data_IF_719895370162
#
_entry.id   IF_719895370162
#
_cell.length_a   1.000
_cell.length_b   1.000
_cell.length_c   1.000
_cell.angle_alpha   90.00
_cell.angle_beta   90.00
_cell.angle_gamma   90.00
#
_symmetry.space_group_name_H-M   'P 1'
#
loop_
_entity.id
_entity.type
_entity.pdbx_description
1 polymer ?
#
# COMPACT_ATOMS: atom_id res chain seq x y z
N UNK A 1 -9.07 -40.87 3.67
CA UNK A 1 -8.24 -40.58 3.06
C UNK A 1 -7.69 -39.08 4.62
N UNK A 2 -6.55 -39.19 4.93
CA UNK A 2 -6.28 -38.26 6.02
C UNK A 2 -5.48 -37.10 5.00
N UNK A 3 -6.03 -36.02 5.30
CA UNK A 3 -5.44 -35.13 4.78
C UNK A 3 -4.33 -34.32 5.87
N UNK A 4 -3.02 -34.65 5.25
CA UNK A 4 -1.64 -34.11 5.92
C UNK A 4 -1.70 -33.27 5.79
N UNK A 5 -1.67 -32.35 7.32
CA UNK A 5 -1.36 -31.43 7.96
C UNK A 5 -0.11 -31.13 7.43
N UNK A 6 0.15 -30.19 6.40
CA UNK A 6 1.47 -29.55 6.09
C UNK A 6 1.81 -28.71 7.43
N UNK A 7 2.83 -28.79 8.31
CA UNK A 7 3.31 -27.79 8.96
C UNK A 7 4.29 -27.21 8.21
N UNK A 8 3.75 -25.97 8.02
CA UNK A 8 4.91 -24.96 7.32
C UNK A 8 5.48 -24.42 8.59
N UNK A 9 6.42 -24.75 9.00
CA UNK A 9 7.42 -24.24 10.00
C UNK A 9 7.82 -22.61 9.00
N UNK A 10 6.76 -21.39 9.56
CA UNK A 10 7.08 -20.49 9.13
C UNK A 10 7.75 -19.43 9.51
N UNK A 11 8.35 -19.23 8.88
CA UNK A 11 9.79 -18.04 9.61
C UNK A 11 9.19 -17.29 9.24
N UNK A 12 8.25 -16.47 10.22
CA UNK A 12 7.64 -15.24 9.91
C UNK A 12 7.55 -13.77 9.15
N UNK A 13 8.94 -14.17 8.40
CA UNK A 13 9.66 -12.76 7.60
C UNK A 13 9.58 -13.58 6.20
N UNK A 14 9.36 -14.92 5.49
CA UNK A 14 9.69 -14.63 4.11
C UNK A 14 8.21 -13.98 3.00
N UNK A 15 9.11 -13.60 1.91
CA UNK A 15 8.50 -12.93 1.13
C UNK A 15 6.76 -13.71 0.57
N UNK A 16 6.79 -14.81 0.57
CA UNK A 16 5.43 -15.75 0.38
C UNK A 16 4.92 -15.69 1.71
N UNK A 17 5.21 -15.47 2.62
CA UNK A 17 4.33 -15.05 4.15
C UNK A 17 3.59 -13.46 3.68
N UNK A 18 4.33 -12.95 3.27
CA UNK A 18 3.89 -11.51 3.20
C UNK A 18 2.88 -11.70 1.43
N UNK A 19 2.95 -12.08 0.72
CA UNK A 19 1.90 -12.67 -0.53
C UNK A 19 0.63 -13.53 0.07
N UNK A 20 1.08 -14.08 1.28
CA UNK A 20 -0.17 -14.77 1.80
C UNK A 20 -0.82 -13.61 2.72
N UNK A 21 -0.30 -12.91 3.30
CA UNK A 21 -0.97 -12.09 4.18
C UNK A 21 -1.97 -10.51 3.79
N UNK A 22 -0.89 -10.63 2.57
CA UNK A 22 -1.09 -9.31 1.69
C UNK A 22 -2.63 -9.53 1.25
N UNK A 23 -2.50 -10.94 0.57
CA UNK A 23 -3.94 -11.23 0.09
C UNK A 23 -5.03 -11.77 0.79
N UNK A 24 -4.88 -12.36 1.95
CA UNK A 24 -6.23 -12.30 3.25
C UNK A 24 -6.57 -10.76 3.14
N UNK A 25 -5.97 -9.40 2.98
CA UNK A 25 -7.20 -8.55 2.78
C UNK A 25 -7.68 -8.45 1.65
N UNK A 26 -7.73 -9.14 0.54
CA UNK A 26 -9.00 -9.19 -0.33
C UNK A 26 -9.93 -9.87 -0.38
N UNK A 27 -9.57 -11.39 -0.07
CA UNK A 27 -10.86 -12.24 0.54
C UNK A 27 -11.73 -11.72 1.70
N UNK A 28 -11.10 -10.69 2.83
CA UNK A 28 -11.78 -10.46 3.91
C UNK A 28 -12.80 -9.05 3.15
N UNK A 29 -12.53 -8.44 2.69
CA UNK A 29 -13.50 -7.05 1.72
C UNK A 29 -14.22 -8.37 1.03
N UNK A 30 -14.51 -9.32 0.49
CA UNK A 30 -15.31 -9.89 -0.09
C UNK A 30 -16.15 -10.73 0.58
N UNK A 31 -15.83 -11.09 2.15
CA UNK A 31 -17.00 -12.03 2.70
C UNK A 31 -17.83 -10.52 3.41
N UNK A 32 -17.53 -8.91 3.28
CA UNK A 32 -18.22 -8.22 3.64
C UNK A 32 -19.40 -8.62 2.41
N UNK A 33 -20.60 -8.65 2.62
CA UNK A 33 -21.71 -8.60 1.61
C UNK A 33 -21.85 -6.97 1.22
N UNK A 34 -22.52 -6.93 0.09
CA UNK A 34 -22.81 -5.17 -0.16
C UNK A 34 -23.60 -4.06 0.62
N UNK A 35 -24.42 -4.58 1.38
CA UNK A 35 -24.44 -3.31 2.66
C UNK A 35 -23.74 -2.87 3.97
N UNK A 36 -22.42 -3.52 3.71
CA UNK A 36 -21.10 -3.47 4.68
C UNK A 36 -20.29 -2.74 3.80
N UNK A 37 -20.08 -2.47 2.36
CA UNK A 37 -19.60 -1.64 1.72
C UNK A 37 -20.05 0.32 2.40
N UNK A 38 -19.10 0.68 2.85
CA UNK A 38 -19.17 1.82 3.55
C UNK A 38 -20.20 2.48 2.18
N UNK A 39 -21.67 3.30 2.29
CA UNK A 39 -21.53 4.27 1.79
C UNK A 39 -20.24 5.49 2.05
N UNK A 40 -20.56 5.89 0.24
CA UNK A 40 -19.41 7.13 -0.10
C UNK A 40 -18.40 8.03 0.62
N UNK A 41 -17.58 7.48 -0.33
CA UNK A 41 -16.23 8.30 -0.60
C UNK A 41 -15.40 9.00 0.75
N UNK A 42 -16.03 9.73 1.48
CA UNK A 42 -15.93 9.91 3.04
C UNK A 42 -15.25 9.23 3.92
N UNK A 43 -16.32 8.10 4.19
CA UNK A 43 -15.48 6.80 5.26
C UNK A 43 -14.13 6.54 4.73
N UNK A 44 -13.61 6.63 3.20
CA UNK A 44 -12.95 5.51 2.53
C UNK A 44 -11.29 6.82 3.44
N UNK A 45 -11.64 7.91 2.70
CA UNK A 45 -10.57 8.51 2.84
C UNK A 45 -10.12 8.91 4.44
N UNK A 46 -11.19 8.40 5.74
CA UNK A 46 -11.26 9.09 6.94
C UNK A 46 -10.40 7.18 7.37
N UNK A 47 -10.68 6.47 6.96
CA UNK A 47 -10.12 5.00 7.08
C UNK A 47 -8.45 5.16 6.63
N UNK A 48 -8.00 5.46 5.02
CA UNK A 48 -6.98 5.51 4.89
C UNK A 48 -6.09 6.33 5.73
N UNK A 49 -6.79 7.22 6.16
CA UNK A 49 -5.81 8.61 7.10
C UNK A 49 -5.50 7.86 8.56
N UNK A 50 -6.87 7.06 8.93
CA UNK A 50 -6.11 6.55 10.16
C UNK A 50 -5.12 5.53 10.35
N UNK A 51 -4.73 4.91 9.12
CA UNK A 51 -4.26 4.13 8.94
C UNK A 51 -2.62 4.39 9.19
N UNK A 52 -2.62 5.43 8.16
CA UNK A 52 -1.61 6.49 8.44
C UNK A 52 -0.81 7.00 9.51
N UNK A 53 -1.76 7.81 10.19
CA UNK A 53 -1.79 8.23 11.46
C UNK A 53 -1.22 7.05 12.51
N UNK A 54 -1.84 6.09 12.52
CA UNK A 54 -1.30 4.34 13.27
C UNK A 54 -0.05 4.47 12.97
N UNK A 55 0.49 4.81 11.83
CA UNK A 55 2.41 4.28 11.19
C UNK A 55 2.66 5.44 11.37
N UNK A 56 2.34 6.35 12.56
CA UNK A 56 3.13 8.08 12.82
C UNK A 56 3.22 8.92 11.55
N UNK A 57 2.88 8.40 10.56
CA UNK A 57 2.57 9.13 9.30
C UNK A 57 1.84 10.42 9.27
N UNK A 58 1.98 11.61 9.73
CA UNK A 58 1.23 12.62 9.96
C UNK A 58 0.88 13.68 8.33
N UNK A 59 0.16 14.24 8.48
CA UNK A 59 -0.15 15.07 7.22
C UNK A 59 1.14 16.53 6.91
N UNK A 60 1.92 16.42 7.98
CA UNK A 60 3.40 17.03 8.00
C UNK A 60 4.08 16.45 7.29
N UNK A 61 4.61 15.37 7.45
CA UNK A 61 5.35 14.43 6.78
C UNK A 61 4.96 14.10 5.32
N UNK A 62 3.23 14.21 5.09
CA UNK A 62 2.87 14.03 3.54
C UNK A 62 3.13 15.15 2.99
N UNK A 63 3.11 16.22 3.88
CA UNK A 63 3.26 17.65 2.96
C UNK A 63 4.76 18.03 2.40
N UNK A 64 6.13 16.88 2.90
CA UNK A 64 6.69 17.23 2.37
C UNK A 64 7.28 16.53 0.97
N UNK A 65 6.78 15.58 1.06
CA UNK A 65 6.67 14.64 -0.25
C UNK A 65 6.00 15.84 -1.86
N UNK A 66 6.53 15.81 -2.36
CA UNK A 66 6.18 16.88 -3.76
C UNK A 66 5.23 15.97 -4.32
N UNK A 67 3.61 15.73 -4.71
CA UNK A 67 3.06 14.92 -4.70
C UNK A 67 2.50 15.57 -6.17
N UNK A 68 2.43 14.70 -7.22
CA UNK A 68 1.69 14.89 -7.94
C UNK A 68 0.46 13.45 -8.24
N UNK A 69 -0.61 13.93 -8.41
CA UNK A 69 -1.97 12.82 -8.31
C UNK A 69 -2.46 13.15 -9.82
N UNK A 70 -2.10 11.86 -10.37
CA UNK A 70 -2.63 11.89 -11.80
C UNK A 70 -4.16 10.64 -11.45
N UNK A 71 -5.43 11.39 -11.75
CA UNK A 71 -6.71 10.74 -11.83
C UNK A 71 -7.16 10.72 -13.58
N UNK A 72 -8.45 9.37 -13.60
CA UNK A 72 -8.85 9.87 -14.91
C UNK A 72 -9.20 7.94 -14.99
N UNK A 73 -9.67 8.05 -16.08
CA UNK A 73 -10.19 6.64 -16.65
C UNK A 73 -9.71 5.95 -17.42
N UNK A 74 -8.49 6.00 -18.48
CA UNK A 74 -7.92 5.84 -19.13
C UNK A 74 -5.91 6.75 -18.92
N UNK A 75 -5.33 5.79 -19.31
CA UNK A 75 -3.58 6.49 -19.58
C UNK A 75 -2.97 6.73 -18.42
N UNK A 76 -3.96 6.85 -16.99
CA UNK A 76 -2.89 7.29 -15.94
C UNK A 76 -1.55 6.49 -14.99
N UNK A 77 -1.39 5.40 -15.69
CA UNK A 77 0.09 4.39 -15.81
C UNK A 77 0.48 5.15 -16.70
N UNK A 78 0.20 5.46 -18.49
CA UNK A 78 1.24 5.82 -18.83
C UNK A 78 1.27 6.68 -18.27
N UNK A 79 0.78 8.40 -18.05
CA UNK A 79 1.10 9.95 -17.45
C UNK A 79 1.79 9.37 -16.66
N UNK A 80 1.75 8.85 -15.40
CA UNK A 80 2.93 8.70 -14.45
C UNK A 80 3.98 7.81 -14.92
N UNK A 81 4.37 7.47 -15.83
CA UNK A 81 5.39 7.00 -16.34
C UNK A 81 6.17 7.99 -17.16
N UNK A 82 5.70 8.71 -17.90
CA UNK A 82 5.74 9.71 -18.52
C UNK A 82 6.64 10.76 -17.93
N UNK A 83 5.59 10.83 -16.99
CA UNK A 83 6.24 12.02 -15.81
C UNK A 83 7.46 11.48 -14.76
N UNK A 84 7.43 10.81 -14.31
CA UNK A 84 8.52 10.11 -13.68
C UNK A 84 9.74 9.46 -14.66
N UNK A 85 9.52 9.59 -16.26
CA UNK A 85 10.23 9.50 -16.59
C UNK A 85 11.66 11.18 -16.90
N UNK A 86 10.51 11.79 -17.28
CA UNK A 86 11.33 13.40 -17.35
C UNK A 86 11.30 14.01 -16.08
N UNK A 87 11.22 13.90 -14.78
CA UNK A 87 12.05 14.18 -13.28
C UNK A 87 13.18 13.23 -13.64
N UNK A 88 13.19 12.09 -13.31
CA UNK A 88 14.29 11.25 -13.33
C UNK A 88 15.12 11.78 -14.30
N UNK A 89 15.41 12.27 -15.61
CA UNK A 89 16.25 12.96 -16.60
C UNK A 89 16.85 14.40 -16.21
N UNK A 90 15.76 14.57 -15.43
CA UNK A 90 16.13 15.88 -14.62
C UNK A 90 17.37 15.61 -13.22
N UNK A 91 17.66 14.65 -12.62
CA UNK A 91 17.92 14.07 -11.46
C UNK A 91 17.10 14.31 -10.07
N UNK A 92 15.98 14.42 -10.49
CA UNK A 92 15.31 14.17 -9.26
C UNK A 92 14.58 12.50 -9.50
N UNK A 93 15.31 12.21 -7.58
CA UNK A 93 15.02 10.93 -7.12
C UNK A 93 13.25 11.47 -7.46
N UNK A 94 12.65 9.81 -7.44
CA UNK A 94 11.04 10.00 -7.93
C UNK A 94 10.43 8.73 -7.18
N UNK A 95 9.01 8.77 -6.46
CA UNK A 95 8.45 7.49 -5.86
C UNK A 95 7.07 7.62 -6.84
N UNK A 96 6.64 5.96 -7.32
CA UNK A 96 5.18 6.40 -7.43
C UNK A 96 4.40 4.83 -6.99
N UNK A 97 3.17 5.16 -6.63
CA UNK A 97 2.25 4.57 -6.11
C UNK A 97 1.30 4.12 -7.80
N UNK A 98 1.09 2.64 -8.00
CA UNK A 98 0.58 2.37 -9.60
C UNK A 98 -0.53 1.34 -9.22
N UNK A 99 -1.37 1.33 -9.45
CA UNK A 99 -2.58 -0.05 -9.67
C UNK A 99 -2.84 -0.33 -10.72
N UNK A 100 -3.07 -1.71 -10.89
CA UNK A 100 -2.87 -2.75 -10.53
C UNK A 100 -1.51 -2.87 -11.02
N UNK A 101 -0.91 -4.37 -10.69
CA UNK A 101 0.38 -4.84 -10.89
C UNK A 101 0.04 -6.04 -11.86
N UNK A 102 0.69 -5.80 -13.01
CA UNK A 102 0.61 -6.88 -14.10
C UNK A 102 1.73 -8.80 -13.46
N UNK A 103 2.77 -8.54 -12.82
CA UNK A 103 3.44 -9.86 -12.40
C UNK A 103 3.34 -9.87 -11.28
N UNK A 104 3.89 -9.00 -10.37
CA UNK A 104 4.21 -8.61 -8.98
C UNK A 104 4.32 -7.36 -8.06
N UNK A 105 3.43 -7.74 -7.04
CA UNK A 105 2.99 -6.62 -6.35
C UNK A 105 4.25 -5.19 -5.93
N UNK A 106 5.40 -5.50 -6.35
CA UNK A 106 6.15 -4.91 -5.74
C UNK A 106 6.35 -3.98 -6.83
N UNK A 107 6.10 -4.05 -8.26
CA UNK A 107 5.46 -2.94 -9.35
C UNK A 107 4.75 -2.13 -9.16
N UNK A 108 4.05 -1.83 -7.64
CA UNK A 108 2.81 -0.96 -7.35
C UNK A 108 3.73 0.10 -6.31
N UNK A 109 4.81 -0.04 -6.13
CA UNK A 109 5.64 0.74 -5.06
C UNK A 109 6.83 1.30 -5.89
N UNK A 110 7.56 1.81 -6.89
CA UNK A 110 8.70 1.86 -7.00
C UNK A 110 9.59 3.15 -6.53
N UNK A 111 10.40 2.73 -6.91
CA UNK A 111 11.81 4.01 -6.56
C UNK A 111 12.61 4.08 -7.86
N UNK A 112 13.14 5.51 -8.24
CA UNK A 112 13.60 5.77 -9.19
C UNK A 112 13.07 4.83 -10.30
N UNK A 113 12.29 4.82 -10.60
CA UNK A 113 11.48 4.06 -11.58
C UNK A 113 11.62 2.16 -11.57
N UNK A 114 12.27 1.75 -10.49
CA UNK A 114 12.32 0.45 -10.25
C UNK A 114 11.38 -0.55 -9.07
N UNK A 115 10.48 -0.85 -9.24
CA UNK A 115 9.94 -1.35 -8.38
C UNK A 115 10.86 -2.03 -6.91
N UNK A 116 10.15 -2.04 -6.01
CA UNK A 116 10.99 -2.27 -4.45
C UNK A 116 12.00 -3.42 -4.88
N UNK A 117 12.96 -3.59 -4.12
CA UNK A 117 13.73 -4.90 -3.82
C UNK A 117 13.08 -5.93 -3.17
N UNK A 118 12.48 -7.65 -3.96
CA UNK A 118 11.76 -8.20 -2.66
C UNK A 118 12.35 -8.23 -1.07
N UNK A 119 13.12 -7.90 -0.90
CA UNK A 119 13.64 -7.70 0.75
C UNK A 119 13.51 -7.17 1.41
N UNK A 120 13.16 -5.72 0.64
CA UNK A 120 12.77 -4.41 0.82
C UNK A 120 11.44 -4.27 1.40
N UNK A 121 10.48 -5.03 -0.07
CA UNK A 121 9.42 -4.40 0.50
C UNK A 121 8.88 -5.94 1.72
N UNK A 122 9.74 -6.72 1.37
CA UNK A 122 8.96 -7.73 2.98
C UNK A 122 9.73 -6.85 4.16
N UNK A 123 10.64 -6.72 4.64
CA UNK A 123 11.12 -6.02 5.66
C UNK A 123 9.74 -4.94 5.97
N UNK A 124 9.67 -3.92 5.09
CA UNK A 124 8.84 -2.89 5.36
C UNK A 124 7.45 -3.87 5.27
N UNK A 125 7.28 -4.28 4.88
CA UNK A 125 5.93 -5.22 4.94
C UNK A 125 5.55 -5.33 6.37
N UNK A 126 6.15 -6.14 6.98
CA UNK A 126 6.26 -7.04 8.08
C UNK A 126 6.35 -5.54 9.45
N UNK A 127 7.19 -4.62 9.01
CA UNK A 127 7.41 -3.57 10.21
C UNK A 127 6.25 -3.01 9.83
N UNK A 128 5.23 -2.45 8.75
CA UNK A 128 4.03 -1.52 8.93
C UNK A 128 2.54 -2.72 9.52
N UNK A 129 2.87 -4.67 9.47
CA UNK A 129 1.98 -5.66 9.32
C UNK A 129 1.94 -5.37 10.99
N UNK A 130 2.81 -5.23 11.84
CA UNK A 130 2.92 -5.44 13.21
C UNK A 130 2.04 -4.55 13.63
N UNK A 131 1.94 -3.12 13.45
CA UNK A 131 0.93 -1.80 13.64
C UNK A 131 -0.43 -1.82 13.18
N UNK A 132 -0.27 -2.57 11.42
CA UNK A 132 -2.06 -2.42 11.38
C UNK A 132 -2.39 -3.64 10.93
N UNK A 133 -1.97 -4.76 11.38
CA UNK A 133 -2.58 -5.81 11.00
C UNK A 133 -3.75 -6.19 11.92
N UNK A 134 -4.06 -5.46 13.09
CA UNK A 134 -4.86 -5.69 14.48
C UNK A 134 -6.20 -4.40 13.76
N UNK A 135 -6.20 -3.69 12.62
CA UNK A 135 -6.96 -2.85 12.45
C UNK A 135 -7.26 -1.82 13.36
N UNK A 136 -8.69 -1.09 13.14
CA UNK A 136 -8.85 0.03 14.05
C UNK A 136 -10.22 -0.09 14.47
N UNK A 137 -10.33 0.30 16.13
CA UNK A 137 -11.92 0.58 16.53
C UNK A 137 -12.07 1.65 16.35
N UNK A 138 -13.95 1.45 15.87
CA UNK A 138 -14.36 2.97 15.75
C UNK A 138 -15.34 3.42 17.05
N UNK A 139 -15.76 4.26 16.85
CA UNK A 139 -16.85 5.16 17.80
C UNK A 139 -17.72 4.15 18.16
N UNK A 140 -18.49 3.20 17.14
CA UNK A 140 -19.44 2.62 17.18
C UNK A 140 -18.68 1.01 17.66
N UNK A 141 -17.72 0.55 18.39
CA UNK A 141 -17.37 -0.37 18.59
C UNK A 141 -16.88 -1.33 17.34
N UNK A 142 -17.00 -0.74 15.87
CA UNK A 142 -16.74 -1.90 14.88
C UNK A 142 -15.34 -1.47 14.67
N UNK A 143 -14.82 -2.94 14.76
CA UNK A 143 -13.13 -2.98 14.17
C UNK A 143 -12.86 -3.27 12.81
N UNK A 144 -11.89 -2.16 12.02
CA UNK A 144 -12.07 -2.10 10.58
C UNK A 144 -10.62 -2.12 10.19
N UNK A 145 -10.29 -3.33 9.26
CA UNK A 145 -9.16 -3.87 9.08
C UNK A 145 -9.17 -2.87 7.37
N UNK A 146 -7.48 -3.49 7.25
CA UNK A 146 -6.84 -2.28 6.59
C UNK A 146 -7.27 -3.16 5.24
N UNK A 147 -8.00 -2.61 3.74
CA UNK A 147 -7.99 -3.19 2.70
C UNK A 147 -6.78 -3.19 1.89
N UNK A 148 -6.80 -4.65 1.22
CA UNK A 148 -5.51 -4.14 0.07
C UNK A 148 -5.43 -2.95 -0.15
N UNK A 149 -5.47 -2.05 -1.08
CA UNK A 149 -5.27 -0.89 -1.08
C UNK A 149 -4.75 0.40 -0.28
N UNK A 150 -5.61 0.14 1.10
CA UNK A 150 -5.27 0.88 2.09
C UNK A 150 -4.19 0.19 2.25
N UNK A 151 -3.86 -0.90 2.75
CA UNK A 151 -2.08 -1.31 3.15
C UNK A 151 -1.67 -0.97 2.12
N UNK A 152 -0.83 -1.38 0.79
CA UNK A 152 -0.48 -0.99 -0.48
C UNK A 152 -0.19 0.36 -0.39
N UNK A 153 -1.00 1.31 -0.06
CA UNK A 153 -0.65 2.89 -0.24
C UNK A 153 -0.28 3.22 1.27
N UNK A 154 -0.57 2.71 2.85
CA UNK A 154 0.12 2.88 3.88
C UNK A 154 1.81 2.74 4.01
N UNK A 155 2.26 1.22 3.03
CA UNK A 155 3.41 0.62 2.91
C UNK A 155 4.10 1.36 1.80
N UNK A 156 3.87 2.14 0.86
CA UNK A 156 4.35 3.46 0.24
C UNK A 156 4.62 4.60 0.35
N UNK A 157 3.71 5.00 1.07
CA UNK A 157 3.58 6.31 2.10
C UNK A 157 5.01 6.44 3.01
N UNK A 158 4.79 5.22 3.91
CA UNK A 158 5.68 4.98 4.62
C UNK A 158 7.38 4.60 4.25
N UNK A 159 7.81 4.34 3.07
CA UNK A 159 8.74 3.79 2.23
C UNK A 159 9.00 4.99 1.63
N UNK A 160 7.87 6.22 1.06
CA UNK A 160 8.32 7.09 0.69
C UNK A 160 9.14 8.55 1.49
N UNK A 161 8.30 8.45 3.03
CA UNK A 161 8.42 9.02 4.29
C UNK A 161 10.17 9.01 4.36
N UNK A 162 10.16 7.71 4.44
CA UNK A 162 11.62 7.13 5.27
C UNK A 162 12.47 7.57 4.22
N UNK A 163 12.41 7.63 2.43
CA UNK A 163 13.13 7.54 1.75
C UNK A 163 13.88 9.11 1.39
N UNK A 164 13.43 10.03 2.19
CA UNK A 164 13.35 11.47 2.17
C UNK A 164 13.49 12.09 0.64
N UNK A 165 12.60 13.09 0.35
CA UNK A 165 13.09 13.94 -0.83
C UNK A 165 12.72 13.66 -2.12
N UNK A 166 11.93 13.21 -2.20
CA UNK A 166 11.28 12.15 -3.56
C UNK A 166 10.11 13.49 -4.13
N UNK A 167 10.24 13.77 -5.02
CA UNK A 167 8.37 13.99 -5.76
C UNK A 167 7.93 12.52 -5.78
N UNK A 168 6.77 12.35 -5.07
CA UNK A 168 5.75 11.45 -5.24
C UNK A 168 5.01 11.32 -6.25
N UNK A 169 4.71 10.22 -7.15
CA UNK A 169 3.79 10.80 -8.16
C UNK A 169 2.80 9.35 -7.56
N UNK A 170 1.12 9.52 -8.04
CA UNK A 170 -0.01 8.33 -7.60
C UNK A 170 -0.70 8.31 -8.42
N UNK A 171 -1.41 7.46 -8.90
CA UNK A 171 -2.08 6.73 -9.96
C UNK A 171 -3.08 6.04 -8.97
N UNK A 172 -4.59 6.84 -9.20
CA UNK A 172 -5.76 6.72 -8.54
C UNK A 172 -6.76 6.67 -9.83
#
# INVERSE_FOLDING_TARGET
>A
MHLHEVNYCTSRSTYESVLVELNRTIYRTQELGPERVPAKRRRANLISKRFLDLCGISPSCIRKLNVIHVAGSKGKGSTCALIESILREKGLRTGSLNSPHLIDVEERIRLNGRPLHRDVFTSRFWELHDVISGGIEMDDGERILPTYLVYLTTLAFKTFVEEQQIPLLIDV
#
